data_IF_739364195171
#
_entry.id   IF_739364195171
#
_cell.length_a   1.000
_cell.length_b   1.000
_cell.length_c   1.000
_cell.angle_alpha   90.00
_cell.angle_beta   90.00
_cell.angle_gamma   90.00
#
_symmetry.space_group_name_H-M   'P 1'
#
loop_
_entity.id
_entity.type
_entity.pdbx_description
1 polymer ?
#
# COMPACT_ATOMS: atom_id res chain seq x y z
N UNK A 1 17.39 -37.55 -1.86
CA UNK A 1 17.94 -37.10 -2.99
C UNK A 1 16.88 -36.19 -3.92
N UNK A 2 15.99 -36.70 -4.12
CA UNK A 2 14.72 -36.23 -5.32
C UNK A 2 14.19 -34.88 -4.55
N UNK A 3 14.28 -35.33 -3.80
CA UNK A 3 13.30 -33.89 -2.89
C UNK A 3 14.46 -32.56 -2.87
N UNK A 4 15.90 -32.51 -2.63
CA UNK A 4 16.68 -31.93 -2.60
C UNK A 4 17.20 -31.43 -4.66
N UNK A 5 16.58 -32.34 -5.73
CA UNK A 5 16.95 -32.37 -6.26
C UNK A 5 15.86 -31.10 -7.53
N UNK A 6 14.50 -31.51 -6.70
CA UNK A 6 13.27 -30.97 -7.00
C UNK A 6 13.52 -29.58 -6.80
N UNK A 7 13.71 -29.15 -5.45
CA UNK A 7 14.17 -27.71 -4.47
C UNK A 7 14.89 -27.14 -5.68
N UNK A 8 16.18 -27.56 -6.15
CA UNK A 8 17.47 -27.29 -6.79
C UNK A 8 17.15 -27.04 -8.15
N UNK A 9 16.24 -27.47 -8.82
CA UNK A 9 15.62 -27.47 -9.77
C UNK A 9 14.15 -25.98 -9.88
N UNK A 10 13.45 -25.60 -9.30
CA UNK A 10 12.77 -24.79 -8.90
C UNK A 10 13.10 -23.80 -8.24
N UNK A 11 14.19 -23.82 -7.46
CA UNK A 11 15.37 -22.15 -7.38
C UNK A 11 15.73 -22.02 -8.80
N UNK A 12 16.88 -22.71 -9.38
CA UNK A 12 17.37 -22.12 -10.48
C UNK A 12 16.98 -21.80 -11.82
N UNK A 13 15.56 -22.46 -11.63
CA UNK A 13 14.75 -22.34 -13.19
C UNK A 13 15.77 -23.34 -14.04
N UNK A 14 16.33 -24.25 -13.59
CA UNK A 14 16.98 -25.10 -14.66
C UNK A 14 16.26 -26.16 -15.23
N UNK A 15 16.49 -27.04 -16.45
CA UNK A 15 16.13 -28.14 -16.70
C UNK A 15 17.42 -29.30 -16.09
N UNK A 16 16.98 -30.34 -15.70
CA UNK A 16 17.62 -31.75 -15.14
C UNK A 16 17.19 -32.79 -15.30
N UNK A 17 17.74 -33.84 -15.78
CA UNK A 17 17.84 -34.48 -15.46
C UNK A 17 18.71 -35.71 -14.46
N UNK A 18 18.59 -36.20 -14.07
CA UNK A 18 18.83 -37.38 -12.53
C UNK A 18 18.60 -38.73 -13.01
N UNK A 19 20.08 -39.81 -13.05
CA UNK A 19 19.49 -41.06 -13.22
C UNK A 19 20.15 -41.71 -12.35
N UNK A 20 19.96 -42.94 -11.76
CA UNK A 20 20.28 -43.84 -10.54
C UNK A 20 20.05 -45.11 -10.75
N UNK A 21 21.53 -46.18 -11.02
CA UNK A 21 21.16 -47.52 -11.03
C UNK A 21 21.06 -47.86 -9.73
N UNK A 22 20.30 -49.00 -9.57
CA UNK A 22 20.30 -49.70 -8.14
C UNK A 22 21.72 -51.34 -8.46
N UNK A 23 22.16 -51.74 -7.99
CA UNK A 23 23.08 -52.51 -7.69
C UNK A 23 22.87 -53.33 -8.24
N UNK A 24 21.28 -53.84 -8.78
CA UNK A 24 20.37 -54.72 -9.46
C UNK A 24 20.72 -54.26 -11.11
N UNK A 25 21.16 -53.04 -11.53
CA UNK A 25 21.38 -52.38 -12.60
C UNK A 25 19.96 -51.64 -13.07
N UNK A 26 18.94 -51.70 -11.93
CA UNK A 26 17.42 -50.92 -12.75
C UNK A 26 17.84 -49.54 -12.58
N UNK A 27 17.05 -49.02 -13.62
CA UNK A 27 17.89 -47.52 -14.00
C UNK A 27 16.47 -46.76 -13.43
N UNK A 28 16.56 -45.71 -11.88
CA UNK A 28 15.63 -45.01 -11.72
C UNK A 28 16.04 -43.54 -11.78
N UNK A 29 14.84 -42.88 -12.64
CA UNK A 29 15.30 -41.38 -13.46
C UNK A 29 14.51 -40.04 -12.86
N UNK A 30 14.35 -39.31 -12.61
CA UNK A 30 13.86 -38.09 -12.40
C UNK A 30 14.51 -37.18 -13.22
N UNK A 31 13.52 -35.90 -13.85
CA UNK A 31 13.65 -35.05 -14.78
C UNK A 31 12.31 -34.03 -14.27
N UNK A 32 13.16 -32.81 -14.52
CA UNK A 32 12.01 -31.66 -14.58
C UNK A 32 12.77 -30.34 -15.71
N UNK A 33 11.25 -30.03 -16.34
CA UNK A 33 9.85 -30.02 -16.21
C UNK A 33 9.60 -31.87 -16.54
N UNK A 34 10.29 -32.78 -17.09
CA UNK A 34 9.49 -33.85 -17.05
C UNK A 34 10.91 -34.82 -17.83
N UNK A 35 11.20 -35.99 -17.33
CA UNK A 35 12.35 -37.29 -18.04
C UNK A 35 12.44 -37.16 -19.41
N UNK A 36 11.27 -37.12 -20.11
CA UNK A 36 10.96 -37.06 -21.63
C UNK A 36 11.30 -35.68 -22.23
N UNK A 37 10.58 -34.45 -21.82
CA UNK A 37 11.47 -33.12 -22.30
C UNK A 37 12.98 -32.87 -22.46
N UNK A 38 13.75 -33.17 -21.22
CA UNK A 38 14.60 -33.17 -20.89
C UNK A 38 15.55 -33.94 -21.91
N UNK A 39 15.43 -35.69 -22.24
CA UNK A 39 15.58 -36.32 -23.04
C UNK A 39 15.29 -35.96 -24.25
N UNK A 40 14.24 -35.54 -24.86
CA UNK A 40 14.05 -34.97 -26.23
C UNK A 40 15.12 -33.48 -26.62
N UNK A 41 15.55 -32.66 -25.47
CA UNK A 41 16.24 -31.91 -25.39
C UNK A 41 17.65 -31.87 -25.85
N UNK A 42 18.17 -32.64 -24.82
CA UNK A 42 19.44 -33.81 -25.18
C UNK A 42 19.72 -34.52 -26.23
N UNK A 43 18.77 -35.05 -26.69
CA UNK A 43 18.82 -35.79 -28.25
C UNK A 43 18.44 -34.90 -29.37
N UNK A 44 18.11 -33.60 -29.04
CA UNK A 44 17.66 -33.01 -30.69
C UNK A 44 19.30 -31.53 -30.48
N UNK A 45 20.14 -31.79 -29.58
CA UNK A 45 21.48 -30.91 -29.49
C UNK A 45 22.22 -32.06 -30.06
N UNK A 46 22.27 -33.69 -30.12
CA UNK A 46 23.10 -34.30 -30.82
C UNK A 46 22.94 -33.93 -32.38
N UNK A 47 21.76 -33.47 -32.45
CA UNK A 47 21.10 -33.10 -34.20
C UNK A 47 21.80 -31.99 -34.84
N UNK A 48 22.00 -30.61 -33.47
CA UNK A 48 22.38 -29.05 -34.00
C UNK A 48 23.86 -29.03 -33.59
N UNK A 49 24.76 -29.72 -33.65
CA UNK A 49 25.99 -29.76 -33.85
C UNK A 49 26.61 -30.31 -35.62
N UNK A 50 25.82 -29.88 -36.32
CA UNK A 50 26.34 -29.69 -37.59
C UNK A 50 25.45 -27.89 -37.63
N UNK A 51 26.49 -27.69 -37.82
CA UNK A 51 26.54 -26.16 -38.05
C UNK A 51 25.51 -25.60 -39.34
N UNK A 52 24.45 -25.70 -39.66
CA UNK A 52 23.16 -25.69 -40.51
C UNK A 52 21.99 -25.60 -40.82
N UNK A 53 20.96 -24.69 -40.71
CA UNK A 53 19.99 -24.31 -40.84
C UNK A 53 19.45 -24.50 -39.51
N UNK A 54 18.78 -23.37 -38.73
CA UNK A 54 17.23 -23.09 -38.76
C UNK A 54 17.32 -21.41 -38.45
N UNK A 55 17.62 -20.44 -39.89
CA UNK A 55 17.49 -19.28 -40.08
C UNK A 55 16.12 -18.84 -39.64
N UNK A 56 14.35 -19.35 -39.94
CA UNK A 56 13.21 -19.54 -39.66
C UNK A 56 13.16 -19.17 -38.00
N UNK A 57 13.50 -20.45 -37.62
CA UNK A 57 13.45 -20.90 -35.68
C UNK A 57 13.72 -19.44 -35.29
N UNK A 58 14.90 -19.03 -35.79
CA UNK A 58 15.78 -17.61 -34.93
C UNK A 58 14.99 -16.65 -35.67
N UNK A 59 14.52 -16.38 -36.62
CA UNK A 59 13.42 -15.14 -36.92
C UNK A 59 12.54 -15.29 -36.28
N UNK A 60 12.01 -16.44 -35.99
CA UNK A 60 10.90 -16.55 -35.00
C UNK A 60 10.87 -16.24 -33.36
N UNK A 61 12.10 -16.70 -33.36
CA UNK A 61 12.72 -16.22 -31.50
C UNK A 61 12.57 -14.74 -31.71
N UNK A 62 13.37 -14.06 -32.51
CA UNK A 62 13.61 -12.74 -32.36
C UNK A 62 11.82 -12.09 -33.19
N UNK A 63 11.21 -12.65 -33.54
CA UNK A 63 10.03 -11.58 -33.77
C UNK A 63 9.54 -11.64 -32.26
N UNK A 64 9.05 -12.45 -31.58
CA UNK A 64 8.67 -12.62 -30.42
C UNK A 64 9.47 -11.84 -29.37
N UNK A 65 10.84 -11.90 -29.34
CA UNK A 65 10.81 -11.01 -28.34
C UNK A 65 10.66 -9.53 -28.77
N UNK A 66 10.90 -8.91 -30.00
CA UNK A 66 10.88 -7.93 -30.22
C UNK A 66 9.23 -7.30 -30.33
N UNK A 67 8.37 -8.16 -30.30
CA UNK A 67 6.64 -7.96 -29.56
C UNK A 67 6.44 -8.05 -28.35
N UNK A 68 7.17 -8.86 -27.87
CA UNK A 68 7.32 -8.32 -25.98
C UNK A 68 7.88 -7.19 -25.54
N UNK A 69 9.43 -6.54 -26.28
CA UNK A 69 9.82 -4.79 -26.03
C UNK A 69 8.83 -4.45 -26.52
N UNK A 70 8.36 -4.42 -27.49
CA UNK A 70 6.65 -3.13 -27.85
C UNK A 70 5.97 -3.02 -26.85
N UNK A 71 5.43 -4.38 -26.27
CA UNK A 71 4.66 -4.25 -25.96
C UNK A 71 5.15 -3.69 -24.10
N UNK A 72 6.52 -4.47 -23.87
CA UNK A 72 6.88 -3.66 -22.45
C UNK A 72 7.04 -2.11 -22.89
N UNK A 73 7.47 -1.15 -23.81
CA UNK A 73 7.24 -0.18 -24.13
C UNK A 73 6.01 0.65 -24.32
N UNK A 74 5.24 0.30 -24.99
CA UNK A 74 3.62 0.54 -24.77
C UNK A 74 3.21 1.17 -23.16
N UNK A 75 3.14 -0.61 -22.85
CA UNK A 75 2.69 -0.42 -21.43
C UNK A 75 3.38 0.67 -20.40
N UNK A 76 5.12 1.00 -20.53
CA UNK A 76 5.17 1.86 -19.50
C UNK A 76 5.34 3.29 -20.21
N UNK A 77 4.89 3.48 -21.57
CA UNK A 77 4.47 5.21 -22.04
C UNK A 77 3.32 5.37 -21.57
N UNK A 78 2.28 4.43 -21.44
CA UNK A 78 0.82 4.63 -20.66
C UNK A 78 0.90 5.08 -19.33
N UNK A 79 2.05 3.96 -18.59
CA UNK A 79 2.54 4.82 -17.01
C UNK A 79 2.89 5.86 -17.17
N UNK A 80 3.82 6.34 -18.13
CA UNK A 80 4.42 7.72 -18.09
C UNK A 80 3.32 8.84 -18.21
N UNK A 81 2.75 8.56 -19.38
CA UNK A 81 1.75 9.58 -19.60
C UNK A 81 0.64 9.65 -18.23
N UNK A 82 0.18 8.62 -17.45
CA UNK A 82 -1.19 8.39 -16.48
C UNK A 82 -0.04 9.20 -15.27
N UNK A 83 1.46 9.11 -15.41
CA UNK A 83 1.91 9.66 -13.94
C UNK A 83 1.84 11.24 -13.90
N UNK A 84 2.25 11.75 -15.73
CA UNK A 84 1.94 13.32 -15.91
C UNK A 84 0.80 13.91 -15.76
N UNK A 85 -0.63 12.76 -16.13
CA UNK A 85 -1.77 13.66 -15.87
C UNK A 85 -1.95 13.67 -14.35
N UNK A 86 -1.47 12.63 -13.42
CA UNK A 86 -1.47 12.81 -11.85
C UNK A 86 -1.20 13.43 -11.28
N UNK A 87 0.18 14.23 -11.61
CA UNK A 87 0.76 15.01 -11.33
C UNK A 87 0.57 16.95 -11.73
N UNK A 88 -0.55 16.65 -12.80
CA UNK A 88 -1.42 17.49 -13.71
C UNK A 88 -2.55 17.94 -12.84
N UNK A 89 -2.92 16.65 -12.54
CA UNK A 89 -4.34 16.92 -11.18
C UNK A 89 -3.67 16.95 -10.02
N UNK A 90 -2.76 16.93 -9.75
CA UNK A 90 -2.49 17.24 -8.22
C UNK A 90 -1.97 18.65 -7.99
N UNK A 91 -1.14 19.33 -9.19
CA UNK A 91 -1.09 20.36 -9.64
C UNK A 91 -2.42 21.73 -9.33
N UNK A 92 -3.49 21.11 -10.24
CA UNK A 92 -4.72 21.53 -10.35
C UNK A 92 -5.64 21.91 -8.86
N UNK A 93 -5.82 20.61 -8.23
CA UNK A 93 -5.78 20.62 -6.95
C UNK A 93 -5.69 21.62 -6.22
N UNK A 94 -4.13 22.10 -6.08
CA UNK A 94 -3.42 22.87 -5.73
C UNK A 94 -3.82 24.58 -6.38
N UNK A 95 -3.80 24.72 -7.50
CA UNK A 95 -4.25 25.78 -7.65
C UNK A 95 -5.78 25.99 -7.80
N UNK A 96 -6.99 25.10 -7.63
CA UNK A 96 -8.10 26.08 -7.13
C UNK A 96 -8.48 25.52 -5.74
N UNK A 97 -8.17 26.71 -4.88
CA UNK A 97 -8.84 27.18 -3.14
C UNK A 97 -9.86 26.52 -2.97
N UNK A 98 -10.01 24.76 -3.13
CA UNK A 98 -11.24 24.03 -2.63
C UNK A 98 -10.89 24.35 -1.20
N UNK A 99 -11.32 24.91 0.06
CA UNK A 99 -11.01 25.56 0.90
C UNK A 99 -11.40 23.94 1.54
N UNK A 100 -10.93 23.57 2.74
CA UNK A 100 -10.29 22.81 3.36
C UNK A 100 -10.80 21.12 3.94
N UNK A 101 -10.70 20.21 2.70
CA UNK A 101 -10.33 19.13 2.55
C UNK A 101 -9.41 18.53 2.37
N UNK A 102 -8.36 18.30 3.30
CA UNK A 102 -7.23 17.22 3.00
C UNK A 102 -6.06 17.84 3.46
N UNK A 103 -5.59 19.20 3.31
CA UNK A 103 -4.59 19.71 3.99
C UNK A 103 -3.42 18.50 4.87
N UNK A 104 -4.02 18.02 6.06
CA UNK A 104 -3.48 17.46 6.87
C UNK A 104 -2.71 16.24 5.88
N UNK A 105 -3.17 15.37 5.60
CA UNK A 105 -3.24 13.92 4.55
C UNK A 105 -1.67 14.24 3.56
N UNK A 106 -1.38 15.08 3.42
CA UNK A 106 -0.23 15.19 2.27
C UNK A 106 1.07 14.67 2.65
N UNK A 107 1.69 13.58 2.11
CA UNK A 107 3.20 13.14 2.68
C UNK A 107 4.18 13.93 2.56
N UNK A 108 4.63 14.14 3.94
CA UNK A 108 5.74 14.94 3.72
C UNK A 108 6.83 14.88 3.52
N UNK A 109 7.64 13.47 2.91
CA UNK A 109 8.21 13.54 1.82
C UNK A 109 8.32 14.51 0.70
N UNK A 110 7.06 15.05 -0.16
CA UNK A 110 7.15 15.75 -1.05
C UNK A 110 6.62 16.93 -1.11
N UNK A 111 7.09 17.48 0.23
CA UNK A 111 7.18 19.06 0.38
C UNK A 111 8.68 19.65 0.28
N UNK A 112 8.67 20.88 -0.54
CA UNK A 112 9.66 21.25 -0.19
C UNK A 112 9.77 22.26 1.20
N UNK A 113 10.80 23.03 2.01
CA UNK A 113 11.25 23.70 3.25
C UNK A 113 10.43 24.42 3.42
N UNK A 114 9.73 25.38 2.34
CA UNK A 114 8.90 26.03 2.52
C UNK A 114 7.30 26.04 2.92
N UNK A 115 6.84 24.94 1.94
CA UNK A 115 5.96 24.89 2.36
C UNK A 115 5.44 23.34 3.31
N UNK A 116 6.20 23.38 4.17
CA UNK A 116 6.57 22.18 5.34
C UNK A 116 6.52 23.23 6.67
N UNK A 117 7.33 24.88 6.45
CA UNK A 117 6.98 25.62 7.50
C UNK A 117 5.51 26.04 7.23
N UNK A 118 4.66 26.35 6.45
CA UNK A 118 3.89 26.79 6.27
C UNK A 118 2.63 25.67 6.27
N UNK A 119 2.82 24.31 6.64
CA UNK A 119 1.82 23.29 6.99
C UNK A 119 2.23 22.93 8.98
N UNK A 120 3.53 23.46 9.23
CA UNK A 120 4.01 23.37 10.47
C UNK A 120 2.72 24.36 11.30
N UNK A 121 2.76 25.83 10.95
CA UNK A 121 2.26 27.27 11.00
C UNK A 121 0.53 26.70 11.22
N UNK A 122 -0.18 26.19 10.61
CA UNK A 122 -1.52 25.55 10.23
C UNK A 122 -1.93 24.58 11.50
N UNK A 123 -0.97 23.85 11.84
CA UNK A 123 -0.64 22.74 12.68
C UNK A 123 -0.96 23.43 14.07
N UNK A 124 -0.36 24.49 14.30
CA UNK A 124 0.12 25.16 15.59
C UNK A 124 -1.21 26.02 15.20
N UNK A 125 -1.82 26.88 14.50
CA UNK A 125 -3.14 27.16 14.89
C UNK A 125 -4.40 26.58 15.27
N UNK A 126 -4.35 25.31 14.18
CA UNK A 126 -5.01 24.81 14.81
C UNK A 126 -5.24 23.79 16.53
N UNK A 127 -4.21 23.54 16.95
CA UNK A 127 -3.80 23.56 18.22
C UNK A 127 -4.63 24.62 18.55
N UNK A 128 -3.85 25.68 19.21
CA UNK A 128 -4.23 26.58 19.49
C UNK A 128 -6.09 27.03 19.61
N UNK A 129 -6.97 26.66 18.08
CA UNK A 129 -7.80 26.86 18.26
C UNK A 129 -8.92 25.88 19.10
N UNK A 130 -8.15 24.25 19.26
CA UNK A 130 -8.55 23.68 19.85
C UNK A 130 -8.46 23.84 21.42
N UNK A 131 -7.25 24.05 21.79
CA UNK A 131 -7.09 25.03 22.88
C UNK A 131 -8.21 25.94 23.57
N UNK A 132 -8.71 27.00 23.05
CA UNK A 132 -9.19 27.75 22.81
C UNK A 132 -10.66 27.39 22.77
N UNK A 133 -11.09 26.58 22.26
CA UNK A 133 -12.52 25.90 22.17
C UNK A 133 -12.42 24.83 23.76
N UNK A 134 -11.39 24.45 24.43
CA UNK A 134 -11.28 23.51 25.41
C UNK A 134 -11.85 24.68 26.50
N UNK A 135 -11.34 25.72 26.91
CA UNK A 135 -11.10 26.53 27.62
C UNK A 135 -12.43 27.27 28.16
N UNK A 136 -13.14 27.87 26.75
CA UNK A 136 -13.99 27.79 26.46
C UNK A 136 -15.39 27.24 26.97
N UNK A 137 -15.63 25.70 26.90
CA UNK A 137 -16.60 24.85 27.36
C UNK A 137 -16.31 24.38 29.08
N UNK A 138 -14.68 24.93 29.52
CA UNK A 138 -14.68 24.57 30.79
C UNK A 138 -15.19 25.82 31.65
N UNK A 139 -15.10 27.18 31.25
CA UNK A 139 -15.75 28.04 31.82
C UNK A 139 -16.88 28.45 31.54
N UNK A 140 -17.59 27.74 30.44
CA UNK A 140 -18.95 27.59 30.57
C UNK A 140 -19.50 26.55 31.75
N UNK A 141 -18.67 25.59 32.23
CA UNK A 141 -19.66 24.76 32.77
C UNK A 141 -19.17 25.48 34.38
N UNK A 142 -18.21 25.53 34.37
CA UNK A 142 -17.94 26.31 36.00
C UNK A 142 -18.51 27.46 36.31
N UNK A 143 -19.04 27.79 35.12
CA UNK A 143 -20.01 29.48 35.33
C UNK A 143 -22.01 28.69 35.48
N UNK A 144 -22.20 27.66 35.06
CA UNK A 144 -23.22 27.03 35.29
C UNK A 144 -23.44 26.39 37.02
N UNK A 145 -22.01 25.98 37.80
CA UNK A 145 -22.10 25.21 39.09
C UNK A 145 -22.16 26.47 39.96
N UNK A 146 -22.64 27.82 40.41
CA UNK A 146 -22.88 28.40 41.38
C UNK A 146 -23.22 28.12 42.90
N UNK A 147 -22.51 27.65 44.22
CA UNK A 147 -23.31 27.68 45.02
C UNK A 147 -24.25 28.15 45.40
N UNK A 148 -25.49 27.74 45.75
CA UNK A 148 -27.10 28.22 46.49
C UNK A 148 -26.33 28.04 48.10
N UNK A 149 -26.07 29.78 48.58
CA UNK A 149 -26.42 29.80 49.66
C UNK A 149 -27.87 30.24 49.75
N UNK A 150 -28.32 28.88 50.91
CA UNK A 150 -29.67 29.37 51.25
C UNK A 150 -29.41 30.04 52.45
N UNK A 151 -30.05 31.42 52.78
CA UNK A 151 -30.05 32.02 53.84
C UNK A 151 -31.17 33.16 53.50
N UNK A 152 -32.54 32.31 53.89
CA UNK A 152 -34.06 33.27 54.13
C UNK A 152 -34.45 32.74 55.24
N UNK A 153 -35.12 33.46 56.09
CA UNK A 153 -36.03 32.92 57.59
C UNK A 153 -37.56 32.53 57.85
N UNK A 154 -37.42 32.12 58.45
CA UNK A 154 -38.41 31.25 59.46
C UNK A 154 -39.95 32.26 59.46
N UNK A 155 -41.46 32.64 58.93
CA UNK A 155 -42.67 33.17 59.31
C UNK A 155 -43.34 32.23 59.19
N UNK A 156 -43.63 31.64 60.31
CA UNK A 156 -45.20 31.09 60.53
C UNK A 156 -45.87 32.46 61.65
N UNK A 157 -47.36 32.77 61.29
CA UNK A 157 -47.81 33.55 62.01
C UNK A 157 -48.88 32.82 63.02
N UNK A 158 -48.71 32.94 64.35
CA UNK A 158 -49.62 32.56 65.61
C UNK A 158 -51.12 33.40 65.60
N UNK A 159 -52.06 33.12 65.35
CA UNK A 159 -52.80 34.13 65.95
C UNK A 159 -53.84 33.66 66.99
N UNK A 160 -53.92 34.46 68.06
CA UNK A 160 -55.01 34.02 69.56
C UNK A 160 -55.72 33.40 69.17
N UNK A 161 -56.02 32.28 70.23
CA UNK A 161 -57.82 32.10 70.74
C UNK A 161 -57.96 32.72 72.19
N UNK A 162 -59.08 32.28 72.76
CA UNK A 162 -60.27 32.25 72.25
C UNK A 162 -61.28 33.39 73.21
N UNK A 163 -62.57 33.13 72.98
CA UNK A 163 -63.62 33.45 74.00
C UNK A 163 -65.09 32.89 73.33
N UNK A 164 -66.04 32.24 74.11
CA UNK A 164 -67.42 32.24 74.19
C UNK A 164 -68.55 33.35 74.58
N UNK A 165 -69.73 33.65 73.48
CA UNK A 165 -70.60 32.88 74.46
C UNK A 165 -71.68 33.12 73.41
#
# INVERSE_FOLDING_TARGET
>A
IYKKISEFSTLCGGKILFIIFSPAGIPYSFGHPSVESVAKHFSNISQHLDETTDAPVETYRKERINLLIQDFNDVQEQLDVIKEKQKEIALAQWSHGTEICHWWKFPIDKLNLRELYEQDERFAELNNLISITRDKKIAAISSMQAPMDEDVPSAFPHRYGPNLQ
#
